data_IF_871211603645
#
_entry.id   IF_871211603645
#
_cell.length_a   1.000
_cell.length_b   1.000
_cell.length_c   1.000
_cell.angle_alpha   90.00
_cell.angle_beta   90.00
_cell.angle_gamma   90.00
#
_symmetry.space_group_name_H-M   'P 1'
#
loop_
_entity.id
_entity.type
_entity.pdbx_description
1 polymer ?
#
# COMPACT_ATOMS: atom_id res chain seq x y z
N UNK A 1 -7.54 -2.16 14.87
CA UNK A 1 -7.45 -2.13 16.33
C UNK A 1 -8.09 -2.24 17.00
N UNK A 2 -8.77 -3.59 16.65
CA UNK A 2 -10.27 -3.85 17.07
C UNK A 2 -10.21 -5.08 17.69
N UNK A 3 -9.15 -5.88 18.28
CA UNK A 3 -9.07 -7.35 18.89
C UNK A 3 -8.34 -6.52 20.57
N UNK A 4 -8.87 -7.27 21.39
CA UNK A 4 -8.43 -7.14 23.01
C UNK A 4 -7.39 -7.54 22.92
N UNK A 5 -6.44 -6.60 23.20
CA UNK A 5 -4.94 -7.28 23.63
C UNK A 5 -3.76 -6.80 22.53
N UNK A 6 -4.10 -5.94 21.17
CA UNK A 6 -3.37 -5.47 20.38
C UNK A 6 -2.51 -4.31 21.41
N UNK A 7 -1.18 -4.64 20.53
CA UNK A 7 0.28 -3.80 20.94
C UNK A 7 0.40 -2.69 19.69
N UNK A 8 0.03 -1.65 19.26
CA UNK A 8 0.07 -0.98 18.46
C UNK A 8 1.70 -0.66 18.22
N UNK A 9 2.72 0.15 19.83
CA UNK A 9 3.68 0.63 19.72
C UNK A 9 4.55 -0.39 19.58
N UNK A 10 4.54 -1.56 20.20
CA UNK A 10 5.49 -2.79 20.16
C UNK A 10 5.26 -3.46 18.92
N UNK A 11 4.53 -3.28 17.97
CA UNK A 11 4.33 -3.44 16.51
C UNK A 11 4.96 -2.62 15.58
N UNK A 12 5.29 -1.80 15.96
CA UNK A 12 5.87 -0.37 15.26
C UNK A 12 7.40 -0.49 15.75
N UNK A 13 7.67 -0.72 16.56
CA UNK A 13 9.25 -1.27 16.58
C UNK A 13 9.93 -2.58 16.48
N UNK A 14 8.99 -3.67 16.54
CA UNK A 14 9.31 -4.41 15.46
C UNK A 14 9.45 -4.37 13.95
N UNK A 15 9.00 -3.66 13.46
CA UNK A 15 8.39 -3.69 12.13
C UNK A 15 9.87 -2.29 11.87
N UNK A 16 10.05 -1.82 12.54
CA UNK A 16 11.02 -0.67 12.48
C UNK A 16 12.77 -1.48 12.81
N UNK A 17 12.87 -2.56 13.95
CA UNK A 17 14.01 -3.25 14.09
C UNK A 17 14.25 -4.49 12.61
N UNK A 18 13.04 -4.87 11.98
CA UNK A 18 13.11 -5.91 11.06
C UNK A 18 13.96 -4.71 9.51
N UNK A 19 13.43 -3.33 9.69
CA UNK A 19 13.81 -2.59 8.19
C UNK A 19 15.27 -2.85 8.64
N UNK A 20 15.64 -2.30 9.78
CA UNK A 20 17.35 -1.73 9.87
C UNK A 20 17.96 -3.13 10.05
N UNK A 21 17.27 -4.28 10.26
CA UNK A 21 18.02 -5.76 9.90
C UNK A 21 18.29 -5.81 8.72
N UNK A 22 17.49 -5.33 7.44
CA UNK A 22 17.72 -5.42 6.32
C UNK A 22 18.33 -4.47 4.97
N UNK A 23 18.92 -3.73 5.89
CA UNK A 23 19.87 -2.57 6.18
C UNK A 23 19.01 -1.38 4.83
N UNK A 24 17.81 -1.35 5.58
CA UNK A 24 16.78 -0.45 5.03
C UNK A 24 17.73 1.10 4.82
N UNK A 25 17.25 1.86 4.00
CA UNK A 25 18.12 3.11 3.73
C UNK A 25 16.99 4.35 5.06
N UNK A 26 17.73 5.39 5.28
CA UNK A 26 16.97 6.43 6.07
C UNK A 26 15.53 7.07 5.61
N UNK A 27 15.74 7.04 3.92
CA UNK A 27 14.15 7.09 3.63
C UNK A 27 13.21 6.34 3.72
N UNK A 28 13.68 5.08 3.68
CA UNK A 28 12.86 3.91 3.59
C UNK A 28 12.17 3.51 5.11
N UNK A 29 13.02 4.02 5.99
CA UNK A 29 12.78 4.12 7.78
C UNK A 29 11.89 5.04 7.92
N UNK A 30 11.58 6.49 6.98
CA UNK A 30 10.52 7.01 7.35
C UNK A 30 8.96 6.90 6.75
N UNK A 31 9.00 5.55 6.78
CA UNK A 31 7.16 5.23 6.31
C UNK A 31 6.32 5.35 7.11
N UNK A 32 5.24 6.16 6.53
CA UNK A 32 3.88 6.64 7.76
C UNK A 32 3.21 5.48 7.72
N UNK A 33 2.89 5.92 9.15
CA UNK A 33 1.97 4.76 10.08
C UNK A 33 0.37 4.95 9.75
N UNK A 34 0.15 4.37 9.75
CA UNK A 34 -1.31 3.88 9.56
C UNK A 34 -2.36 3.21 10.48
N UNK A 35 -2.86 3.42 11.31
CA UNK A 35 -3.52 2.37 12.34
C UNK A 35 -5.18 2.26 11.61
N UNK A 36 -5.69 0.91 11.48
CA UNK A 36 -6.43 0.73 10.53
C UNK A 36 -7.72 -0.55 11.86
N UNK A 37 -8.97 -0.19 11.84
CA UNK A 37 -9.87 -1.09 12.18
C UNK A 37 -10.85 -1.61 11.28
N UNK A 38 -10.77 -2.60 10.74
CA UNK A 38 -11.34 -3.59 9.73
C UNK A 38 -12.91 -3.59 10.12
N UNK A 39 -13.09 -3.54 11.44
CA UNK A 39 -14.73 -4.31 11.37
C UNK A 39 -15.16 -2.90 11.33
N UNK A 40 -14.73 -1.62 12.39
CA UNK A 40 -15.64 -0.43 12.50
C UNK A 40 -15.38 0.65 10.79
N UNK A 41 -14.19 -0.10 10.02
CA UNK A 41 -14.27 0.75 8.54
C UNK A 41 -13.18 1.77 9.26
N UNK A 42 -12.66 2.09 9.72
CA UNK A 42 -11.95 3.66 10.37
C UNK A 42 -10.33 3.22 10.44
N UNK A 43 -9.33 4.51 9.79
CA UNK A 43 -8.03 4.44 10.04
C UNK A 43 -7.99 5.63 10.63
N UNK A 44 -6.60 6.14 11.40
CA UNK A 44 -5.96 7.06 11.63
C UNK A 44 -4.32 6.99 11.54
N UNK A 45 -3.61 8.23 12.17
CA UNK A 45 -2.31 8.53 11.77
C UNK A 45 -2.36 7.92 13.52
N UNK A 46 -2.79 7.94 14.60
CA UNK A 46 -2.96 7.44 15.82
C UNK A 46 -3.95 6.90 16.17
N UNK A 47 -3.27 5.86 17.18
CA UNK A 47 -4.68 4.61 17.49
C UNK A 47 -5.30 4.95 18.45
N UNK A 48 -5.18 6.07 19.41
CA UNK A 48 -6.13 6.79 20.60
C UNK A 48 -7.00 8.13 19.74
N UNK A 49 -6.65 8.39 18.44
CA UNK A 49 -7.32 9.49 17.63
C UNK A 49 -7.61 8.96 16.07
N UNK A 50 -8.32 7.80 16.47
CA UNK A 50 -9.08 7.45 14.69
C UNK A 50 -10.04 8.25 14.34
N UNK A 51 -10.07 8.42 12.91
CA UNK A 51 -10.76 9.26 12.31
C UNK A 51 -12.21 8.29 12.57
N UNK A 52 -13.15 8.95 11.87
CA UNK A 52 -14.35 8.31 11.61
C UNK A 52 -14.67 7.27 10.10
N UNK A 53 -13.94 7.38 9.16
CA UNK A 53 -13.59 6.92 8.32
C UNK A 53 -12.21 6.02 8.18
N UNK A 54 -12.35 5.67 6.60
CA UNK A 54 -10.99 5.53 6.13
C UNK A 54 -10.19 6.94 5.06
N UNK A 55 -10.47 7.42 5.33
CA UNK A 55 -10.49 8.83 5.22
C UNK A 55 -8.40 9.04 4.98
N UNK A 56 -8.22 8.84 6.14
CA UNK A 56 -6.46 8.97 6.30
C UNK A 56 -5.38 8.13 5.70
N UNK A 57 -6.08 6.91 5.69
CA UNK A 57 -5.34 5.68 4.38
C UNK A 57 -5.05 6.02 3.12
N UNK A 58 -6.90 7.02 3.06
CA UNK A 58 -5.87 6.81 1.48
C UNK A 58 -5.46 8.08 1.13
N UNK A 59 -5.86 9.28 2.21
CA UNK A 59 -5.27 10.32 2.21
C UNK A 59 -3.57 10.09 1.75
N UNK A 60 -2.71 8.83 3.19
CA UNK A 60 -1.96 8.72 3.01
C UNK A 60 -1.08 7.91 1.45
N UNK A 61 -2.35 7.14 1.12
CA UNK A 61 -1.79 6.68 -0.21
C UNK A 61 -1.38 7.98 -1.07
N UNK A 62 -2.41 8.56 -1.47
CA UNK A 62 -1.79 9.75 -2.50
C UNK A 62 -0.92 10.66 -2.05
N UNK A 63 -0.63 10.95 -1.02
CA UNK A 63 0.34 11.96 -0.73
C UNK A 63 1.67 10.67 -0.39
N UNK A 64 2.20 9.94 -0.53
CA UNK A 64 3.14 9.21 -0.37
C UNK A 64 3.85 8.06 -1.24
N UNK A 65 2.30 7.54 -2.27
CA UNK A 65 2.93 6.83 -3.24
C UNK A 65 2.80 8.04 -4.52
N UNK A 66 4.57 7.91 -5.32
CA UNK A 66 4.88 8.02 -6.09
C UNK A 66 3.56 8.29 -7.12
N UNK A 67 3.20 8.86 -8.05
CA UNK A 67 2.65 8.72 -9.55
C UNK A 67 3.23 7.74 -10.71
N UNK A 68 2.70 7.21 -11.34
CA UNK A 68 4.02 5.94 -12.02
C UNK A 68 4.43 6.61 -13.14
N UNK A 69 5.81 6.25 -12.84
CA UNK A 69 6.56 6.82 -14.29
C UNK A 69 6.23 5.88 -15.98
N UNK A 70 5.58 6.70 -16.67
CA UNK A 70 5.07 6.18 -17.79
C UNK A 70 5.51 7.37 -18.70
N UNK A 71 5.81 6.52 -20.36
CA UNK A 71 5.67 7.85 -21.26
C UNK A 71 4.84 7.99 -21.69
N UNK A 72 3.96 8.68 -22.22
CA UNK A 72 2.45 9.13 -22.64
C UNK A 72 2.51 9.62 -23.82
N UNK A 73 3.40 9.70 -24.61
CA UNK A 73 4.10 9.88 -26.03
C UNK A 73 4.65 9.47 -26.89
N UNK A 74 4.95 7.78 -26.62
CA UNK A 74 5.87 6.67 -27.34
C UNK A 74 4.81 5.48 -27.51
N UNK A 75 5.02 4.27 -28.50
CA UNK A 75 4.28 3.49 -28.84
C UNK A 75 3.81 2.64 -27.35
N UNK A 76 2.68 2.36 -27.24
CA UNK A 76 1.75 1.42 -26.44
C UNK A 76 2.80 0.21 -26.06
N UNK A 77 3.17 -0.03 -24.57
CA UNK A 77 4.25 -1.16 -24.04
C UNK A 77 3.38 -1.62 -22.76
N UNK A 78 3.01 -3.13 -22.71
CA UNK A 78 2.59 -2.92 -21.41
C UNK A 78 2.87 -4.74 -21.35
N UNK A 79 3.41 -5.06 -20.07
CA UNK A 79 3.79 -6.04 -19.53
C UNK A 79 3.49 -7.03 -18.82
N UNK A 80 2.67 -8.02 -19.40
CA UNK A 80 1.94 -9.05 -18.39
C UNK A 80 2.58 -9.73 -17.32
N UNK A 81 2.06 -9.33 -16.28
CA UNK A 81 2.56 -9.51 -14.86
C UNK A 81 1.86 -11.15 -14.60
N UNK A 82 0.42 -11.09 -15.20
CA UNK A 82 -0.08 -12.63 -14.51
C UNK A 82 -0.95 -12.76 -15.97
N UNK A 83 -1.29 -13.69 -15.77
CA UNK A 83 -2.20 -14.70 -17.39
C UNK A 83 -3.36 -15.50 -16.22
N UNK A 84 -4.83 -15.16 -16.65
CA UNK A 84 -5.66 -15.74 -16.28
C UNK A 84 -6.34 -16.21 -17.83
N UNK A 85 -7.52 -17.00 -17.60
CA UNK A 85 -8.22 -17.79 -18.76
C UNK A 85 -9.73 -18.05 -18.30
N UNK A 86 -10.42 -17.46 -19.69
CA UNK A 86 -11.95 -17.60 -18.90
C UNK A 86 -12.48 -17.99 -20.86
N UNK A 87 -13.93 -19.57 -20.49
CA UNK A 87 -13.73 -20.11 -21.40
C UNK A 87 -14.70 -19.24 -22.30
N UNK A 88 -15.21 -18.10 -22.25
CA UNK A 88 -15.86 -17.46 -23.28
C UNK A 88 -15.29 -16.30 -23.67
N UNK A 89 -14.06 -15.54 -23.42
CA UNK A 89 -13.41 -14.28 -23.62
C UNK A 89 -11.62 -15.20 -24.02
N UNK A 90 -11.74 -16.58 -23.37
CA UNK A 90 -9.97 -17.06 -23.85
C UNK A 90 -9.17 -16.78 -22.96
N UNK A 91 -7.68 -16.23 -23.18
CA UNK A 91 -6.31 -15.53 -22.34
C UNK A 91 -6.97 -14.21 -22.05
N UNK A 92 -6.47 -13.76 -20.44
CA UNK A 92 -6.74 -12.72 -19.88
C UNK A 92 -5.09 -12.24 -19.75
N UNK A 93 -4.59 -11.50 -20.43
CA UNK A 93 -3.46 -10.72 -20.01
C UNK A 93 -3.29 -9.54 -18.65
N UNK A 94 -2.88 -9.80 -17.41
CA UNK A 94 -3.19 -8.93 -16.39
C UNK A 94 -1.71 -8.13 -16.06
N UNK A 95 -1.39 -6.83 -16.87
CA UNK A 95 -0.44 -6.42 -16.66
C UNK A 95 -0.12 -4.31 -16.33
N UNK A 96 0.47 -4.09 -16.58
CA UNK A 96 1.26 -2.82 -16.47
C UNK A 96 1.50 -1.93 -17.50
N UNK A 97 0.62 -0.96 -18.25
CA UNK A 97 0.93 -0.06 -19.01
C UNK A 97 2.08 0.61 -18.62
N UNK A 98 3.53 0.78 -19.32
CA UNK A 98 4.28 1.40 -18.97
C UNK A 98 4.76 2.51 -20.22
N UNK A 99 4.07 2.54 -21.21
CA UNK A 99 4.17 3.44 -22.06
C UNK A 99 2.84 3.82 -22.88
N UNK A 100 1.83 4.52 -23.39
CA UNK A 100 0.88 4.55 -24.26
C UNK A 100 0.94 5.98 -25.43
#
# INVERSE_FOLDING_TARGET
>A
MDRPGARPDWVVDQVFDLFVNLDATDEQLDFPIVYASALNGIAGLDHEDMAEDMTPLYQTIVDRVPAPNVDLDGPLQMQISQLDYNNYVGVIGIGRIKRR
#
